data_IF_522695389439
#
_entry.id   IF_522695389439
#
_cell.length_a   1.000
_cell.length_b   1.000
_cell.length_c   1.000
_cell.angle_alpha   90.00
_cell.angle_beta   90.00
_cell.angle_gamma   90.00
#
_symmetry.space_group_name_H-M   'P 1'
#
loop_
_entity.id
_entity.type
_entity.pdbx_description
1 polymer ?
#
# COMPACT_ATOMS: atom_id res chain seq x y z
N UNK A 1 17.06 -2.03 -9.78
CA UNK A 1 15.68 -1.75 -10.01
C UNK A 1 14.71 -0.70 -9.46
N UNK A 2 14.66 0.59 -9.75
CA UNK A 2 14.08 1.23 -9.93
C UNK A 2 12.31 1.84 -10.68
N UNK A 3 11.26 1.80 -9.63
CA UNK A 3 9.61 1.64 -10.82
C UNK A 3 9.16 2.82 -9.68
N UNK A 4 8.80 3.38 -10.36
CA UNK A 4 8.21 4.62 -9.78
C UNK A 4 6.83 4.68 -8.81
N UNK A 5 6.43 5.01 -7.66
CA UNK A 5 5.41 4.97 -6.86
C UNK A 5 5.31 3.25 -5.95
N UNK A 6 6.40 2.67 -6.48
CA UNK A 6 6.47 1.39 -5.53
C UNK A 6 7.09 1.83 -3.89
N UNK A 7 6.05 1.61 -2.87
CA UNK A 7 6.28 1.80 -1.57
C UNK A 7 7.52 1.63 -0.89
N UNK A 8 7.83 1.80 -0.10
CA UNK A 8 9.04 1.94 0.65
C UNK A 8 8.82 1.93 2.21
N UNK A 9 9.09 1.40 3.20
CA UNK A 9 9.19 1.43 4.50
C UNK A 9 10.62 1.63 5.01
N UNK A 10 10.88 3.10 5.33
CA UNK A 10 11.82 3.26 6.15
C UNK A 10 12.00 3.09 7.28
N UNK A 11 12.83 2.21 7.82
CA UNK A 11 13.55 1.64 8.76
C UNK A 11 14.86 1.90 9.64
N UNK A 12 15.38 2.95 8.68
CA UNK A 12 16.28 3.64 9.50
C UNK A 12 16.56 4.81 8.82
N UNK A 13 17.27 6.24 9.33
CA UNK A 13 17.82 7.20 9.07
C UNK A 13 18.96 7.74 9.48
N UNK A 14 19.53 8.27 8.48
CA UNK A 14 21.51 8.77 8.86
C UNK A 14 22.02 9.78 7.29
N UNK A 15 21.37 11.26 7.87
CA UNK A 15 21.96 12.35 7.20
C UNK A 15 20.81 12.45 5.53
N UNK A 16 21.37 12.95 4.49
CA UNK A 16 20.36 12.53 4.01
C UNK A 16 20.11 10.92 2.83
N UNK A 17 20.53 9.88 3.88
CA UNK A 17 20.33 8.44 3.36
C UNK A 17 19.17 8.13 4.25
N UNK A 18 17.79 7.55 3.56
CA UNK A 18 17.10 6.67 4.22
C UNK A 18 17.07 4.80 3.62
N UNK A 19 17.87 4.10 4.92
CA UNK A 19 17.49 2.54 4.78
C UNK A 19 16.37 2.02 4.94
N UNK A 20 16.14 1.52 3.67
CA UNK A 20 14.30 1.39 2.53
C UNK A 20 14.37 -0.38 2.90
N UNK A 21 13.19 -0.71 3.13
CA UNK A 21 12.75 -2.01 2.74
C UNK A 21 11.60 -2.62 2.23
N UNK A 22 11.66 -3.04 0.86
CA UNK A 22 10.71 -3.25 0.01
C UNK A 22 9.46 -4.21 0.37
N UNK A 23 8.49 -4.43 -0.36
CA UNK A 23 7.32 -6.00 0.17
C UNK A 23 7.91 -6.88 -0.09
N UNK A 24 9.05 -7.16 -0.68
CA UNK A 24 9.51 -8.89 -0.98
C UNK A 24 10.43 -8.74 0.09
N UNK A 25 10.77 -7.71 1.39
CA UNK A 25 11.79 -8.03 2.27
C UNK A 25 13.49 -7.28 2.06
N UNK A 26 13.23 -7.08 0.70
CA UNK A 26 15.08 -6.16 0.19
C UNK A 26 15.16 -5.10 1.06
N UNK A 27 16.42 -5.07 1.46
CA UNK A 27 16.63 -3.81 2.31
C UNK A 27 17.71 -2.84 1.36
N UNK A 28 17.75 -1.59 1.65
CA UNK A 28 19.50 -0.72 1.33
C UNK A 28 18.77 1.00 1.12
N UNK A 29 20.16 1.33 1.11
CA UNK A 29 20.19 2.97 1.54
C UNK A 29 19.39 3.31 0.26
N UNK A 30 18.80 4.42 0.45
CA UNK A 30 18.24 5.00 -0.96
C UNK A 30 18.27 7.18 -0.36
N UNK A 31 19.26 7.89 -0.99
CA UNK A 31 18.81 9.34 -0.70
C UNK A 31 17.77 9.49 -1.07
N UNK A 32 17.59 10.60 0.19
CA UNK A 32 16.25 10.97 0.70
C UNK A 32 15.58 11.68 -0.72
N UNK A 33 16.08 12.27 -1.73
CA UNK A 33 15.56 13.14 -2.81
C UNK A 33 14.99 12.09 -4.00
N UNK A 34 14.92 10.87 -3.49
CA UNK A 34 14.51 10.11 -4.88
C UNK A 34 13.50 9.47 -4.10
N UNK A 35 12.88 9.81 -3.01
CA UNK A 35 12.03 9.28 -2.07
C UNK A 35 10.74 10.41 -2.29
N UNK A 36 9.30 10.36 -2.18
CA UNK A 36 8.27 10.88 -2.06
C UNK A 36 7.62 10.67 -0.72
N UNK A 37 6.83 11.51 -0.18
CA UNK A 37 5.91 11.25 0.84
C UNK A 37 4.72 10.80 0.63
N UNK A 38 4.22 10.74 -0.55
CA UNK A 38 3.05 10.33 -2.05
C UNK A 38 3.08 8.80 -0.90
N UNK A 39 1.78 8.82 0.15
CA UNK A 39 1.33 7.41 0.18
C UNK A 39 1.06 6.50 -0.64
N UNK A 40 1.24 4.93 -1.66
CA UNK A 40 1.24 4.17 -1.76
C UNK A 40 1.18 2.65 -1.30
N UNK A 41 0.39 2.06 -1.64
CA UNK A 41 0.35 0.45 -1.26
C UNK A 41 0.54 -0.68 -2.15
N UNK A 42 0.92 -1.69 -1.69
CA UNK A 42 1.09 -3.04 -2.80
C UNK A 42 -0.11 -3.85 -2.28
N UNK A 43 -1.43 -3.95 -2.74
CA UNK A 43 -2.73 -5.38 -2.63
C UNK A 43 -1.53 -6.67 -2.41
N UNK A 44 -1.62 -7.03 -1.19
CA UNK A 44 -1.42 -8.84 -1.17
C UNK A 44 -0.37 -9.05 -1.81
N UNK A 45 0.79 -8.47 -1.52
CA UNK A 45 2.21 -8.54 -2.26
C UNK A 45 1.84 -10.10 -1.81
N UNK A 46 1.75 -10.51 -1.02
CA UNK A 46 2.37 -12.50 -0.02
C UNK A 46 1.08 -13.26 -0.92
N UNK A 47 0.74 -12.87 -1.74
CA UNK A 47 -0.97 -13.40 -2.57
C UNK A 47 0.19 -13.93 -4.38
N UNK A 48 1.15 -12.63 -4.61
CA UNK A 48 1.34 -13.04 -6.10
C UNK A 48 1.21 -14.31 -6.33
N UNK A 49 1.07 -14.00 -7.75
CA UNK A 49 0.94 -15.60 -8.41
C UNK A 49 0.13 -16.86 -8.28
N UNK A 50 -0.84 -16.71 -6.89
CA UNK A 50 -1.10 -17.37 -6.04
C UNK A 50 -2.70 -17.38 -6.67
N UNK A 51 -3.20 -17.03 -7.53
CA UNK A 51 -4.90 -16.90 -8.15
C UNK A 51 -5.73 -16.08 -6.89
N UNK A 52 -5.02 -15.44 -6.21
CA UNK A 52 -5.95 -14.71 -5.23
C UNK A 52 -6.58 -13.45 -6.34
N UNK A 53 -7.55 -12.70 -5.39
CA UNK A 53 -8.50 -11.97 -5.72
C UNK A 53 -8.78 -10.73 -4.28
N UNK A 54 -8.63 -9.70 -4.44
CA UNK A 54 -8.80 -8.92 -3.13
C UNK A 54 -9.93 -7.78 -3.54
N UNK A 55 -11.06 -7.91 -3.21
CA UNK A 55 -12.24 -6.56 -3.51
C UNK A 55 -12.01 -5.74 -2.80
N UNK A 56 -12.76 -4.17 -4.11
CA UNK A 56 -12.46 -3.53 -3.39
C UNK A 56 -14.12 -2.91 -2.98
N UNK A 57 -14.31 -2.50 -2.28
CA UNK A 57 -15.58 -2.36 -1.75
C UNK A 57 -16.17 -0.60 -1.16
N UNK A 58 -17.54 -0.29 -1.49
CA UNK A 58 -17.95 0.93 -1.51
C UNK A 58 -17.74 1.43 0.01
N UNK A 59 -17.63 0.97 0.80
CA UNK A 59 -17.94 1.30 2.12
C UNK A 59 -16.82 0.15 3.08
N UNK A 60 -16.74 0.80 4.45
CA UNK A 60 -15.01 0.20 4.96
C UNK A 60 -16.01 -1.11 5.86
N UNK A 61 -16.72 -1.60 5.04
CA UNK A 61 -17.86 -2.83 5.81
C UNK A 61 -17.07 -4.21 5.08
N UNK A 62 -17.21 -5.62 5.19
CA UNK A 62 -16.81 -6.59 4.93
C UNK A 62 -18.13 -7.14 4.07
N UNK A 63 -19.09 -6.48 4.40
CA UNK A 63 -20.95 -6.97 3.97
C UNK A 63 -20.93 -5.97 2.74
N UNK A 64 -20.67 -4.66 2.26
CA UNK A 64 -20.66 -3.78 1.30
C UNK A 64 -20.16 -4.25 0.26
N UNK A 65 -21.04 -3.12 -1.28
CA UNK A 65 -20.92 -3.40 -1.86
C UNK A 65 -19.33 -3.86 -2.99
N UNK A 66 -19.11 -4.84 -3.75
CA UNK A 66 -18.13 -4.55 -4.21
C UNK A 66 -18.14 -3.75 -5.81
N UNK A 67 -17.33 -2.87 -5.86
CA UNK A 67 -17.01 -1.82 -7.04
C UNK A 67 -15.51 -2.33 -7.94
N UNK A 68 -15.24 -2.88 -7.31
CA UNK A 68 -13.84 -3.30 -8.00
C UNK A 68 -13.03 -4.42 -7.42
N UNK A 69 -12.53 -5.50 -8.78
CA UNK A 69 -11.28 -6.66 -8.04
C UNK A 69 -10.20 -6.35 -8.66
N UNK A 70 -9.24 -6.55 -7.38
CA UNK A 70 -7.81 -5.98 -7.71
C UNK A 70 -6.89 -7.49 -7.37
N UNK A 71 -5.87 -7.77 -8.11
CA UNK A 71 -5.19 -8.46 -8.47
C UNK A 71 -3.91 -8.03 -7.49
N UNK A 72 -3.81 -9.49 -6.71
CA UNK A 72 -2.54 -9.48 -5.94
C UNK A 72 -1.03 -8.58 -7.04
N UNK A 73 -0.77 -7.65 -6.15
CA UNK A 73 0.18 -7.03 -6.48
C UNK A 73 0.39 -5.89 -7.45
N UNK A 74 -0.84 -5.31 -7.32
CA UNK A 74 -1.35 -4.16 -8.01
C UNK A 74 -0.51 -2.77 -7.24
N UNK A 75 -0.66 -1.99 -7.48
CA UNK A 75 0.39 -0.81 -6.80
C UNK A 75 -1.07 0.68 -6.70
N UNK A 76 -1.57 1.37 -5.86
CA UNK A 76 -2.43 2.19 -5.44
C UNK A 76 -1.77 3.33 -4.95
N UNK A 77 -3.15 3.87 -4.28
CA UNK A 77 -2.63 5.51 -3.74
C UNK A 77 -3.27 4.97 -2.48
N UNK A 78 -3.00 5.60 -1.27
CA UNK A 78 -3.81 5.64 -0.36
C UNK A 78 -4.23 6.55 -0.23
N UNK A 79 -5.64 6.96 0.49
CA UNK A 79 -6.34 8.71 0.86
C UNK A 79 -5.87 8.29 2.49
N UNK A 80 -6.54 7.46 2.77
CA UNK A 80 -6.48 7.26 4.39
C UNK A 80 -6.56 5.81 5.18
N UNK A 81 -6.41 5.73 5.97
CA UNK A 81 -6.66 4.85 6.84
C UNK A 81 -7.56 5.09 8.06
N UNK A 82 -8.23 4.12 8.90
CA UNK A 82 -9.00 3.90 10.35
C UNK A 82 -7.89 3.17 11.21
N UNK A 83 -7.50 2.75 10.70
CA UNK A 83 -6.74 1.45 11.35
C UNK A 83 -7.37 0.35 11.44
N UNK A 84 -8.29 0.16 10.51
CA UNK A 84 -9.04 -1.73 10.19
C UNK A 84 -9.22 -1.54 8.30
N UNK A 85 -9.48 -0.54 7.76
CA UNK A 85 -9.82 -0.14 6.68
C UNK A 85 -8.55 0.89 5.50
N UNK A 86 -8.59 0.77 4.50
CA UNK A 86 -8.05 1.26 3.83
C UNK A 86 -8.43 2.20 2.68
N UNK A 87 -9.09 3.73 2.42
CA UNK A 87 -9.49 4.24 1.28
C UNK A 87 -8.56 4.46 0.57
N UNK A 88 -8.31 3.48 -1.04
CA UNK A 88 -7.62 3.09 -1.79
C UNK A 88 -7.97 3.76 -3.32
N UNK A 89 -6.60 3.98 -4.06
CA UNK A 89 -7.73 4.72 -5.56
C UNK A 89 -6.72 4.06 -6.45
N UNK A 90 -7.37 3.27 -7.33
CA UNK A 90 -6.80 2.47 -8.12
C UNK A 90 -7.47 3.10 -9.14
N UNK A 91 -6.32 3.23 -10.50
CA UNK A 91 -7.08 3.93 -12.24
C UNK A 91 -8.46 4.38 -12.15
N UNK A 92 -8.47 5.37 -11.27
CA UNK A 92 -9.44 6.28 -11.35
C UNK A 92 -10.92 5.85 -10.51
N UNK A 93 -10.51 4.18 -9.99
CA UNK A 93 -11.72 3.59 -8.96
C UNK A 93 -11.32 4.25 -7.34
N UNK A 94 -11.83 4.68 -6.91
CA UNK A 94 -11.82 4.96 -4.84
C UNK A 94 -12.71 3.84 -4.37
N UNK A 95 -11.75 2.62 -3.23
CA UNK A 95 -12.90 2.27 -2.38
C UNK A 95 -12.35 2.16 -0.78
N UNK A 96 -12.60 1.06 -0.38
CA UNK A 96 -12.60 0.96 0.79
C UNK A 96 -11.46 -0.68 0.31
N UNK A 97 -10.46 -1.40 1.58
CA UNK A 97 -9.88 -3.07 1.17
C UNK A 97 -9.71 -2.99 2.96
N UNK A 98 -9.65 -4.01 3.39
CA UNK A 98 -9.22 -4.31 4.78
C UNK A 98 -7.63 -3.97 4.86
N UNK A 99 -7.11 -3.43 5.94
CA UNK A 99 -5.98 -2.57 6.07
C UNK A 99 -4.77 -3.91 6.14
N UNK A 100 -5.69 -5.31 6.65
CA UNK A 100 -4.18 -6.20 6.27
C UNK A 100 -4.50 -6.46 5.13
N UNK A 101 -4.94 -6.50 3.88
CA UNK A 101 -4.55 -6.36 2.70
C UNK A 101 -3.65 -5.83 1.71
N UNK A 102 -3.31 -4.97 2.56
CA UNK A 102 -2.26 -3.70 1.57
C UNK A 102 -0.44 -3.70 2.14
N UNK A 103 0.37 -3.64 1.71
CA UNK A 103 1.72 -3.50 1.99
C UNK A 103 1.82 -1.77 2.07
N UNK A 104 2.22 -1.34 3.27
CA UNK A 104 2.38 0.81 2.80
C UNK A 104 1.59 1.10 3.83
N UNK A 105 0.79 0.11 5.00
CA UNK A 105 0.25 0.91 5.93
C UNK A 105 0.36 -0.47 6.96
N UNK A 106 1.21 0.05 8.19
CA UNK A 106 1.21 -0.60 9.58
C UNK A 106 -0.22 -1.42 9.93
N UNK A 107 0.16 -2.39 10.55
CA UNK A 107 -1.61 -2.79 11.27
C UNK A 107 -1.71 -1.66 12.35
N UNK A 108 -3.23 -1.28 12.39
CA UNK A 108 -3.77 -0.30 13.36
C UNK A 108 -3.10 0.85 13.64
N UNK A 109 -2.51 1.38 11.83
CA UNK A 109 -1.99 2.72 11.71
C UNK A 109 -3.31 3.52 11.20
N UNK A 110 -3.27 4.54 11.75
CA UNK A 110 -4.35 6.05 11.52
C UNK A 110 -4.20 6.71 10.79
N UNK A 111 -4.43 7.11 9.60
CA UNK A 111 -3.68 8.45 9.34
C UNK A 111 -4.79 9.21 8.15
N UNK A 112 -4.75 10.50 7.40
CA UNK A 112 -5.31 10.83 6.60
C UNK A 112 -4.40 11.47 5.65
N UNK A 113 -4.55 11.34 4.31
CA UNK A 113 -3.53 11.99 3.76
C UNK A 113 -4.29 13.27 2.84
#
# INVERSE_FOLDING_TARGET
YLKAGLPMEVIQEFDTWRRVRDADGSEGWINQSLLSGRRTAIVAPWQRGKGGQVNLLDEPDKDAGVIAIIEPGVIGSIKKCDGQWCEMTFDGHTGWMAQSQVWGAYPGEKFKN
#
